data_IF_539965602430
#
_entry.id   IF_539965602430
#
_cell.length_a   1.000
_cell.length_b   1.000
_cell.length_c   1.000
_cell.angle_alpha   90.00
_cell.angle_beta   90.00
_cell.angle_gamma   90.00
#
_symmetry.space_group_name_H-M   'P 1'
#
loop_
_entity.id
_entity.type
_entity.pdbx_description
1 polymer ?
#
# COMPACT_ATOMS: atom_id res chain seq x y z
N UNK A 1 3.76 12.21 10.07
CA UNK A 1 3.46 11.06 11.40
C UNK A 1 4.79 10.46 11.65
N UNK A 2 5.51 9.43 10.95
CA UNK A 2 5.88 8.72 11.28
C UNK A 2 7.51 9.46 11.91
N UNK A 3 7.92 10.54 11.65
CA UNK A 3 9.18 11.03 12.10
C UNK A 3 8.72 11.68 13.63
N UNK A 4 7.85 11.95 13.79
CA UNK A 4 7.32 13.00 15.34
C UNK A 4 7.01 11.16 16.21
N UNK A 5 6.71 10.49 15.55
CA UNK A 5 6.46 9.27 16.64
C UNK A 5 7.55 8.95 16.76
N UNK A 6 8.80 8.63 16.30
CA UNK A 6 9.95 8.12 16.17
C UNK A 6 10.37 9.20 17.69
N UNK A 7 10.52 10.47 17.20
CA UNK A 7 11.11 11.32 18.22
C UNK A 7 10.55 11.42 19.23
N UNK A 8 9.03 11.37 19.56
CA UNK A 8 8.30 10.71 20.94
C UNK A 8 9.32 10.17 21.64
N UNK A 9 9.15 8.72 21.09
CA UNK A 9 10.09 7.65 21.40
C UNK A 9 11.16 7.83 22.28
N UNK A 10 11.76 8.65 21.19
CA UNK A 10 13.52 9.10 21.44
C UNK A 10 13.92 9.34 22.60
N UNK A 11 12.93 10.83 22.71
CA UNK A 11 12.91 11.80 23.46
C UNK A 11 12.03 11.83 25.11
N UNK A 12 10.70 11.61 24.52
CA UNK A 12 9.60 11.08 25.75
C UNK A 12 9.14 12.35 25.70
N UNK A 13 9.20 13.24 24.58
CA UNK A 13 8.66 14.40 24.70
C UNK A 13 6.87 14.12 23.83
N UNK A 14 6.15 14.56 25.11
CA UNK A 14 4.52 14.51 24.76
C UNK A 14 4.34 15.17 23.47
N UNK A 15 4.61 16.79 23.26
CA UNK A 15 4.37 17.49 22.32
C UNK A 15 4.84 16.71 20.84
N UNK A 16 5.24 16.06 20.92
CA UNK A 16 5.68 15.31 19.74
C UNK A 16 5.01 13.92 19.21
N UNK A 17 4.30 13.20 20.16
CA UNK A 17 3.51 12.59 20.66
C UNK A 17 2.15 12.90 20.06
N UNK A 18 1.74 14.33 20.32
CA UNK A 18 0.42 14.94 20.23
C UNK A 18 0.36 15.28 18.41
N UNK A 19 1.43 15.53 17.96
CA UNK A 19 1.85 15.99 16.73
C UNK A 19 1.73 14.94 15.98
N UNK A 20 2.23 13.48 16.08
CA UNK A 20 2.08 12.41 15.33
C UNK A 20 0.53 11.94 15.91
N UNK A 21 0.22 11.76 16.84
CA UNK A 21 -1.31 10.99 16.52
C UNK A 21 -2.17 12.09 15.75
N UNK A 22 -2.48 13.29 16.22
CA UNK A 22 -3.21 14.26 15.48
C UNK A 22 -2.88 13.86 14.26
N UNK A 23 -1.84 14.11 13.45
CA UNK A 23 -1.83 13.95 12.15
C UNK A 23 -2.10 12.88 11.54
N UNK A 24 -1.69 11.39 12.41
CA UNK A 24 -2.52 10.21 11.70
C UNK A 24 -3.57 10.43 12.35
N UNK A 25 -4.95 10.84 12.75
CA UNK A 25 -6.27 10.57 12.85
C UNK A 25 -6.52 12.10 11.66
N UNK A 26 -5.68 12.86 11.05
CA UNK A 26 -5.88 13.73 10.40
C UNK A 26 -6.03 12.95 8.79
N UNK A 27 -5.13 12.21 9.02
CA UNK A 27 -4.93 11.06 7.26
C UNK A 27 -5.94 10.26 7.29
N UNK A 28 -5.95 9.09 8.66
CA UNK A 28 -7.60 8.37 8.27
C UNK A 28 -8.54 9.23 8.27
N UNK A 29 -8.95 10.61 8.96
CA UNK A 29 -10.34 11.51 8.02
C UNK A 29 -9.82 11.56 6.80
N UNK A 30 -9.35 11.21 6.28
CA UNK A 30 -9.35 12.03 4.90
C UNK A 30 -9.49 10.57 3.60
N UNK A 31 -9.33 9.22 4.20
CA UNK A 31 -9.30 8.05 3.66
C UNK A 31 -10.59 8.15 2.28
N UNK A 32 -11.74 8.11 3.35
CA UNK A 32 -12.74 7.85 2.79
C UNK A 32 -13.69 10.07 2.15
N UNK A 33 -12.44 10.55 1.91
CA UNK A 33 -13.01 12.35 1.33
C UNK A 33 -11.67 12.43 -0.07
N UNK A 34 -12.96 11.63 -0.53
CA UNK A 34 -12.18 12.12 -2.09
C UNK A 34 -12.73 13.02 -2.74
N UNK A 35 -13.03 14.16 -2.49
CA UNK A 35 -13.94 15.62 -2.54
C UNK A 35 -13.24 16.41 -1.83
N UNK A 36 -12.43 15.91 -0.89
CA UNK A 36 -11.73 17.34 -0.13
C UNK A 36 -10.48 18.24 -0.83
N UNK A 37 -10.72 18.94 -0.03
CA UNK A 37 -9.19 20.11 -0.50
C UNK A 37 -7.68 19.17 -1.33
N UNK A 38 -7.74 18.39 -1.12
CA UNK A 38 -6.47 17.35 -1.20
C UNK A 38 -6.76 16.62 -2.47
N UNK A 39 -7.95 16.38 -3.20
CA UNK A 39 -8.35 15.08 -3.91
C UNK A 39 -7.47 16.10 -5.02
N UNK A 40 -6.39 15.18 -5.95
CA UNK A 40 -5.85 15.57 -7.10
C UNK A 40 -6.75 15.21 -8.27
N UNK A 41 -8.00 14.25 -8.16
CA UNK A 41 -8.60 14.34 -9.40
C UNK A 41 -10.17 15.52 -9.67
N UNK A 42 -10.05 15.32 -10.94
CA UNK A 42 -11.02 16.17 -11.67
C UNK A 42 -12.49 15.69 -11.22
N UNK A 43 -13.57 16.69 -10.86
CA UNK A 43 -14.64 16.52 -10.58
C UNK A 43 -15.53 16.00 -11.93
N UNK A 44 -16.21 14.75 -11.88
CA UNK A 44 -16.64 13.74 -12.97
C UNK A 44 -15.65 12.32 -13.68
N UNK A 45 -14.50 12.74 -13.11
CA UNK A 45 -13.60 11.45 -13.67
C UNK A 45 -13.74 10.30 -12.65
N UNK A 46 -13.16 9.11 -13.30
CA UNK A 46 -13.18 7.67 -12.81
C UNK A 46 -12.91 8.10 -11.32
N UNK A 47 -13.58 7.43 -10.59
CA UNK A 47 -13.15 7.70 -8.89
C UNK A 47 -12.64 6.57 -8.85
N UNK A 48 -11.15 5.86 -8.36
CA UNK A 48 -10.52 5.08 -8.36
C UNK A 48 -10.06 4.85 -7.33
N UNK A 49 -9.67 3.89 -5.81
CA UNK A 49 -9.14 3.71 -4.66
C UNK A 49 -8.01 3.46 -5.62
N UNK A 50 -6.51 3.77 -4.89
CA UNK A 50 -5.21 3.36 -5.01
C UNK A 50 -4.56 2.78 -3.68
N UNK A 51 -3.88 2.06 -4.24
CA UNK A 51 -3.23 0.89 -3.43
C UNK A 51 -1.94 1.92 -2.37
N UNK A 52 -1.33 3.18 -2.77
CA UNK A 52 -0.77 3.26 -1.89
C UNK A 52 -0.77 3.93 -0.60
N UNK A 53 -2.09 4.34 -0.34
CA UNK A 53 -2.38 4.59 1.21
C UNK A 53 -2.76 3.36 1.42
N UNK A 54 -3.48 2.08 1.39
CA UNK A 54 -3.57 1.47 2.78
C UNK A 54 -1.96 0.71 2.44
N UNK A 55 -1.05 0.66 1.83
CA UNK A 55 -0.11 0.21 1.91
C UNK A 55 1.09 1.13 2.86
N UNK A 56 0.74 2.41 2.51
CA UNK A 56 1.29 3.59 3.71
C UNK A 56 0.83 3.05 5.28
N UNK A 57 -0.52 2.61 5.69
CA UNK A 57 -0.91 2.66 6.26
C UNK A 57 -0.52 1.69 7.41
N UNK A 58 -0.38 0.85 6.77
CA UNK A 58 0.48 -0.92 7.09
C UNK A 58 1.41 -0.74 7.68
N UNK A 59 2.41 -0.26 7.71
CA UNK A 59 3.87 -0.02 8.20
C UNK A 59 3.51 1.47 9.45
N UNK A 60 2.82 2.52 8.52
CA UNK A 60 2.56 3.76 9.69
C UNK A 60 1.77 3.52 11.07
N UNK A 61 1.05 2.34 11.52
CA UNK A 61 0.45 1.80 12.07
C UNK A 61 1.20 1.24 13.46
N UNK A 62 2.42 0.65 12.79
CA UNK A 62 3.50 -0.29 12.96
C UNK A 62 4.03 0.85 14.01
N UNK A 63 4.80 1.39 13.28
CA UNK A 63 5.50 2.61 13.88
C UNK A 63 5.15 3.66 14.76
N UNK A 64 3.82 3.84 14.91
CA UNK A 64 3.25 4.53 15.98
C UNK A 64 2.27 4.07 17.20
N UNK A 65 2.53 2.47 17.26
CA UNK A 65 1.96 1.92 18.04
C UNK A 65 1.87 2.16 19.58
N UNK A 66 2.83 2.90 19.64
CA UNK A 66 3.18 3.31 21.26
C UNK A 66 2.34 4.27 21.45
N UNK A 67 1.35 5.02 20.75
CA UNK A 67 1.02 6.23 20.74
C UNK A 67 -0.42 5.63 20.72
N UNK A 68 -1.18 4.70 19.91
CA UNK A 68 -2.42 4.17 19.40
C UNK A 68 -3.13 3.44 21.02
N UNK A 69 -4.21 3.02 21.36
CA UNK A 69 -4.78 2.63 21.90
C UNK A 69 -4.81 1.09 21.85
N UNK A 70 -4.84 0.23 22.02
CA UNK A 70 -4.55 -1.32 21.52
C UNK A 70 -5.82 -1.82 20.55
N UNK A 71 -7.35 -1.17 20.92
CA UNK A 71 -8.04 -1.40 19.76
C UNK A 71 -8.68 -0.82 18.62
N UNK A 72 -8.07 0.33 18.78
CA UNK A 72 -7.84 1.65 17.96
C UNK A 72 -6.83 0.78 16.71
N UNK A 73 -5.73 0.62 17.36
CA UNK A 73 -4.08 -0.17 16.79
C UNK A 73 -5.28 -1.39 15.77
N UNK A 74 -5.51 -2.49 16.29
CA UNK A 74 -5.92 -3.79 16.24
C UNK A 74 -7.06 -3.92 14.74
N UNK A 75 -7.91 -2.94 15.02
CA UNK A 75 -8.91 -2.40 13.94
C UNK A 75 -7.97 -1.40 12.79
N UNK A 76 -7.35 -0.57 12.82
CA UNK A 76 -6.78 0.34 11.99
C UNK A 76 -5.40 -1.15 10.80
N UNK A 77 -5.03 -2.09 12.01
CA UNK A 77 -4.24 -3.10 11.35
C UNK A 77 -5.15 -3.80 10.44
N UNK A 78 -6.21 -4.49 10.91
CA UNK A 78 -6.94 -5.24 10.22
C UNK A 78 -7.62 -4.68 8.94
N UNK A 79 -8.07 -3.80 9.33
CA UNK A 79 -8.61 -2.44 7.64
C UNK A 79 -7.58 -2.34 7.20
N UNK A 80 -6.42 -2.41 7.17
CA UNK A 80 -4.99 -2.10 6.20
C UNK A 80 -4.84 -3.46 5.52
N UNK A 81 -4.93 -4.69 6.22
CA UNK A 81 -4.63 -5.84 5.63
C UNK A 81 -5.84 -6.43 4.80
N UNK A 82 -6.77 -5.90 5.12
CA UNK A 82 -7.77 -6.16 4.28
C UNK A 82 -8.11 -5.49 3.01
N UNK A 83 -7.93 -3.92 3.23
CA UNK A 83 -7.65 -3.37 2.17
C UNK A 83 -6.21 -4.11 1.60
N UNK A 84 -5.29 -4.38 1.34
CA UNK A 84 -4.16 -4.79 0.82
C UNK A 84 -4.08 -6.52 0.05
N UNK A 85 -4.54 -7.21 0.94
CA UNK A 85 -4.51 -8.40 0.68
C UNK A 85 -5.59 -9.17 0.33
N UNK A 86 -7.24 -8.15 0.05
CA UNK A 86 -8.75 -8.78 -0.24
C UNK A 86 -8.92 -7.84 -1.50
N UNK A 87 -8.80 -6.74 -1.33
CA UNK A 87 -9.33 -5.55 -2.22
C UNK A 87 -7.84 -5.12 -3.27
N UNK A 88 -6.88 -5.29 -3.19
CA UNK A 88 -5.89 -4.85 -4.30
C UNK A 88 -5.53 -6.54 -4.68
N UNK A 89 -5.08 -7.16 -3.77
CA UNK A 89 -4.53 -8.88 -4.31
C UNK A 89 -5.40 -9.72 -5.08
N UNK A 90 -4.81 -10.11 -5.81
CA UNK A 90 -5.69 -10.62 -7.14
C UNK A 90 -5.42 -12.14 -7.33
N UNK A 91 -6.00 -12.86 -6.45
CA UNK A 91 -5.90 -14.50 -7.43
C UNK A 91 -6.11 -14.90 -8.27
N UNK A 92 -6.82 -14.97 -8.90
CA UNK A 92 -7.99 -14.54 -10.41
C UNK A 92 -6.24 -14.26 -11.45
N UNK A 93 -5.37 -13.28 -11.08
CA UNK A 93 -4.66 -12.92 -11.65
C UNK A 93 -3.34 -13.31 -11.64
N UNK A 94 -3.17 -14.61 -11.40
CA UNK A 94 -2.12 -15.35 -10.73
C UNK A 94 -1.42 -14.80 -9.17
N UNK A 95 -2.37 -13.94 -8.39
CA UNK A 95 -1.68 -13.60 -7.05
C UNK A 95 -1.00 -12.14 -7.48
N UNK A 96 -0.98 -11.58 -8.44
CA UNK A 96 -0.31 -10.14 -8.48
C UNK A 96 -1.26 -9.12 -7.49
N UNK A 97 -0.76 -7.84 -7.16
CA UNK A 97 -1.11 -6.63 -6.43
C UNK A 97 -1.33 -5.68 -7.35
N UNK A 98 -2.96 -5.14 -7.96
CA UNK A 98 -2.97 -3.91 -8.51
C UNK A 98 -2.77 -2.92 -7.71
N UNK A 99 -2.16 -1.45 -8.77
CA UNK A 99 -2.42 -0.31 -7.74
C UNK A 99 -3.49 0.62 -8.24
N UNK A 100 -4.72 0.21 -9.35
CA UNK A 100 -5.89 0.66 -8.98
C UNK A 100 -7.26 -0.27 -9.02
N UNK A 101 -8.07 0.33 -8.20
CA UNK A 101 -9.51 -0.80 -8.21
C UNK A 101 -10.62 0.44 -8.52
N UNK A 102 -11.69 -0.10 -9.19
CA UNK A 102 -13.51 0.97 -8.41
C UNK A 102 -13.41 1.22 -7.03
N UNK A 103 -14.42 1.98 -7.03
CA UNK A 103 -14.83 2.16 -5.35
C UNK A 103 -15.53 1.02 -4.99
N UNK A 104 -15.92 -0.47 -5.19
CA UNK A 104 -16.38 -1.45 -5.01
C UNK A 104 -15.73 -2.38 -4.87
N UNK A 105 -14.05 -2.00 -5.35
CA UNK A 105 -12.79 -2.91 -5.32
C UNK A 105 -12.60 -3.77 -6.68
N UNK A 106 -13.68 -3.32 -7.69
CA UNK A 106 -13.69 -4.54 -8.85
C UNK A 106 -12.32 -3.60 -9.62
N UNK A 107 -11.94 -4.76 -10.58
CA UNK A 107 -11.07 -4.46 -11.81
C UNK A 107 -11.65 -3.77 -12.71
N UNK A 108 -10.57 -2.33 -13.16
CA UNK A 108 -11.18 -1.56 -14.72
C UNK A 108 -10.47 -1.80 -15.69
N UNK A 109 -11.06 -1.90 -16.19
CA UNK A 109 -10.11 -2.15 -17.88
C UNK A 109 -10.03 -0.84 -18.13
N UNK A 110 -9.18 0.34 -17.98
CA UNK A 110 -8.35 1.71 -18.24
C UNK A 110 -7.49 1.87 -18.01
N UNK A 111 -6.64 2.51 -18.18
CA UNK A 111 -5.30 2.75 -18.18
C UNK A 111 -4.33 2.44 -16.59
N UNK A 112 -5.34 3.38 -15.72
CA UNK A 112 -4.62 3.30 -14.29
C UNK A 112 -5.01 1.94 -13.57
N UNK A 113 -6.75 1.48 -14.02
CA UNK A 113 -6.63 0.14 -13.41
C UNK A 113 -6.01 -0.92 -14.13
N UNK A 114 -5.02 -1.19 -15.04
CA UNK A 114 -4.49 -1.86 -15.96
C UNK A 114 -3.47 -2.17 -14.91
N UNK A 115 -2.74 -0.66 -13.96
CA UNK A 115 -1.60 -0.42 -13.71
C UNK A 115 -0.93 -1.21 -12.67
N UNK A 116 0.37 -1.92 -12.42
CA UNK A 116 1.07 -2.70 -11.59
C UNK A 116 2.22 -1.67 -11.29
N UNK A 117 2.64 -1.51 -10.03
CA UNK A 117 3.87 -1.68 -9.47
C UNK A 117 4.57 -2.19 -8.63
N UNK A 118 4.96 -3.44 -9.08
CA UNK A 118 6.09 -4.47 -8.36
C UNK A 118 6.76 -4.19 -7.32
N UNK A 119 7.71 -3.31 -7.46
CA UNK A 119 7.94 -2.24 -6.17
C UNK A 119 7.06 -2.54 -5.11
N UNK A 120 5.98 -1.70 -5.26
CA UNK A 120 4.90 -1.09 -4.31
C UNK A 120 4.29 -2.54 -4.08
N UNK A 121 4.07 -3.28 -4.39
CA UNK A 121 3.61 -4.82 -3.62
C UNK A 121 4.73 -5.85 -2.93
N UNK A 122 5.72 -5.55 -3.61
CA UNK A 122 7.21 -5.87 -2.48
C UNK A 122 6.61 -5.18 -0.94
N UNK A 123 7.22 -4.06 -1.55
CA UNK A 123 7.38 -3.27 -0.36
C UNK A 123 5.92 -3.35 0.45
N UNK A 124 4.84 -3.53 0.54
CA UNK A 124 3.87 -3.63 0.98
C UNK A 124 3.88 -4.96 1.66
N UNK A 125 4.69 -5.92 0.96
CA UNK A 125 4.64 -7.60 1.47
C UNK A 125 5.58 -7.56 2.93
N UNK A 126 6.53 -6.40 2.40
CA UNK A 126 7.37 -6.39 3.83
C UNK A 126 6.49 -6.27 5.40
N UNK A 127 5.72 -4.97 4.82
CA UNK A 127 4.56 -4.58 5.76
C UNK A 127 3.78 -5.35 6.36
N UNK A 128 3.19 -6.62 5.38
CA UNK A 128 2.23 -7.42 6.00
C UNK A 128 3.14 -8.24 6.87
N UNK A 129 3.81 -8.70 6.34
CA UNK A 129 4.78 -9.56 7.37
C UNK A 129 4.87 -9.22 8.63
N UNK A 130 5.65 -7.82 8.32
CA UNK A 130 5.52 -7.26 10.28
C UNK A 130 4.17 -7.38 10.79
N UNK A 131 3.05 -6.90 10.22
CA UNK A 131 1.59 -6.87 10.85
C UNK A 131 1.26 -8.33 11.27
N UNK A 132 1.64 -9.33 9.82
CA UNK A 132 1.02 -10.86 10.86
C UNK A 132 2.08 -11.45 11.72
N UNK A 133 3.60 -10.95 12.39
CA UNK A 133 4.01 -11.00 12.97
C UNK A 133 3.59 -9.99 14.31
N UNK A 134 3.20 -8.63 14.60
CA UNK A 134 2.82 -8.54 15.29
C UNK A 134 1.14 -8.89 15.72
N UNK A 135 0.70 -9.39 15.22
CA UNK A 135 -0.70 -9.76 15.42
C UNK A 135 -0.94 -11.78 15.53
N UNK A 136 0.20 -12.10 15.78
CA UNK A 136 1.00 -13.66 15.53
C UNK A 136 -0.26 -14.58 14.44
N UNK A 137 -0.35 -13.95 13.00
CA UNK A 137 -0.79 -14.38 12.24
C UNK A 137 0.20 -15.33 11.51
N UNK A 138 0.52 -16.23 11.57
CA UNK A 138 1.61 -17.14 10.80
C UNK A 138 1.36 -17.17 9.29
N UNK A 139 -0.38 -17.17 9.00
CA UNK A 139 -0.83 -17.13 7.41
C UNK A 139 -0.43 -16.02 6.94
N UNK A 140 -0.39 -14.93 7.16
CA UNK A 140 -0.37 -13.55 6.73
C UNK A 140 1.23 -13.40 6.41
N UNK A 141 2.09 -14.17 7.16
CA UNK A 141 3.45 -14.30 7.14
C UNK A 141 3.68 -15.02 5.55
N UNK A 142 3.09 -16.20 5.24
CA UNK A 142 3.16 -16.98 4.74
C UNK A 142 2.58 -16.62 3.19
N UNK A 143 1.71 -16.19 2.80
CA UNK A 143 0.77 -15.37 1.93
C UNK A 143 1.75 -14.15 1.43
N UNK A 144 2.45 -13.89 2.41
CA UNK A 144 2.95 -12.49 1.90
C UNK A 144 4.37 -12.81 1.33
N UNK A 145 5.12 -13.65 1.79
CA UNK A 145 6.38 -14.11 0.87
C UNK A 145 5.53 -14.99 -0.02
N UNK A 146 5.28 -15.73 -0.26
CA UNK A 146 4.43 -15.99 -1.90
C UNK A 146 4.65 -15.15 -2.75
N UNK A 147 3.42 -13.52 -2.30
CA UNK A 147 3.30 -12.50 -3.21
C UNK A 147 4.52 -12.30 -3.50
N UNK A 148 5.64 -11.93 -2.31
CA UNK A 148 6.57 -11.18 -2.79
C UNK A 148 6.99 -11.53 -3.56
N UNK A 149 7.52 -12.98 -3.73
CA UNK A 149 7.60 -14.42 -4.92
C UNK A 149 7.27 -13.59 -6.17
N UNK A 150 6.41 -13.83 -6.24
CA UNK A 150 5.31 -13.91 -7.18
C UNK A 150 5.43 -12.41 -8.28
N UNK A 151 5.12 -11.51 -6.99
CA UNK A 151 5.61 -9.80 -7.92
C UNK A 151 6.80 -9.69 -7.89
N UNK A 152 8.00 -10.10 -7.69
CA UNK A 152 9.11 -10.41 -8.10
C UNK A 152 9.65 -11.20 -9.57
N UNK A 153 9.15 -12.00 -9.76
CA UNK A 153 8.92 -12.94 -11.05
C UNK A 153 8.37 -12.40 -12.07
N UNK A 154 6.90 -11.22 -11.67
CA UNK A 154 6.05 -10.73 -12.91
C UNK A 154 6.98 -9.33 -12.71
N UNK A 155 7.48 -8.54 -11.94
CA UNK A 155 8.21 -7.22 -12.01
C UNK A 155 9.50 -7.50 -13.00
N UNK A 156 10.20 -8.94 -12.85
CA UNK A 156 11.34 -8.94 -13.31
C UNK A 156 11.60 -9.10 -14.71
N UNK A 157 12.91 -8.37 -14.90
CA UNK A 157 12.98 -8.07 -16.76
C UNK A 157 14.37 -9.37 -16.80
N UNK A 158 13.30 -10.45 -17.88
CA UNK A 158 14.39 -11.54 -17.71
C UNK A 158 15.69 -11.01 -19.03
N UNK A 159 15.40 -10.33 -19.86
CA UNK A 159 16.73 -9.86 -20.62
C UNK A 159 17.82 -9.32 -20.01
N UNK A 160 17.11 -7.95 -19.32
CA UNK A 160 18.55 -7.21 -18.70
C UNK A 160 18.40 -7.08 -17.30
N UNK A 161 17.58 -7.79 -16.65
CA UNK A 161 18.01 -7.63 -15.02
C UNK A 161 17.07 -7.00 -14.42
N UNK A 162 16.46 -7.10 -13.17
CA UNK A 162 16.03 -5.58 -12.27
C UNK A 162 14.59 -5.48 -12.69
N UNK A 163 13.78 -4.80 -11.75
CA UNK A 163 12.57 -4.90 -11.66
C UNK A 163 12.00 -3.75 -12.60
N UNK A 164 10.88 -3.56 -13.13
CA UNK A 164 10.28 -2.90 -13.99
C UNK A 164 9.38 -1.89 -13.00
N UNK A 165 9.50 -0.71 -13.16
CA UNK A 165 8.43 0.52 -12.65
C UNK A 165 7.23 0.35 -12.47
N UNK A 166 6.93 -0.02 -13.81
CA UNK A 166 5.41 0.07 -14.08
C UNK A 166 5.13 -1.18 -15.21
N UNK A 167 3.94 -1.81 -15.03
CA UNK A 167 3.47 -3.04 -15.69
C UNK A 167 1.89 -2.97 -15.83
N UNK A 168 1.32 -3.23 -17.39
CA UNK A 168 0.26 -3.17 -17.51
C UNK A 168 -0.22 -4.78 -17.60
N UNK A 169 -1.27 -5.14 -16.86
CA UNK A 169 -1.92 -6.54 -16.15
C UNK A 169 -2.54 -7.34 -17.63
N UNK A 170 -2.45 -6.70 -18.55
CA UNK A 170 -2.80 -7.43 -19.90
C UNK A 170 -1.59 -7.74 -20.95
N UNK A 171 -0.72 -6.53 -20.24
CA UNK A 171 0.16 -6.70 -21.16
C UNK A 171 0.30 -6.14 -22.47
N UNK A 172 -0.12 -4.72 -22.56
CA UNK A 172 -0.62 -3.90 -23.42
C UNK A 172 1.04 -2.85 -23.69
N UNK A 173 1.33 -2.46 -24.64
CA UNK A 173 2.70 -1.24 -24.62
C UNK A 173 2.78 -0.35 -23.60
N UNK A 174 3.59 -0.25 -22.99
CA UNK A 174 3.90 1.26 -21.70
C UNK A 174 3.23 2.41 -22.49
N UNK A 175 2.17 3.16 -22.08
CA UNK A 175 1.85 4.60 -22.59
C UNK A 175 2.58 5.05 -21.67
N UNK A 176 3.51 5.23 -20.58
CA UNK A 176 4.06 6.29 -20.48
C UNK A 176 5.48 6.18 -20.68
N UNK A 177 6.50 7.21 -20.64
CA UNK A 177 7.79 7.25 -20.87
C UNK A 177 8.87 6.45 -19.37
N UNK A 178 8.40 6.40 -18.15
CA UNK A 178 8.87 5.93 -17.72
C UNK A 178 9.04 4.45 -17.49
N UNK A 179 7.80 3.38 -17.81
CA UNK A 179 7.27 2.40 -18.10
C UNK A 179 8.10 1.05 -17.60
N UNK A 180 9.37 1.07 -18.56
CA UNK A 180 10.20 0.57 -18.85
C UNK A 180 11.57 0.83 -18.18
N UNK A 181 11.43 1.69 -17.34
CA UNK A 181 12.25 2.20 -16.15
C UNK A 181 12.77 1.05 -14.87
N UNK A 182 13.84 1.31 -14.38
CA UNK A 182 14.26 0.59 -12.95
C UNK A 182 14.39 1.27 -12.07
N UNK A 183 13.43 1.84 -11.88
CA UNK A 183 14.01 2.84 -10.96
C UNK A 183 13.58 2.36 -9.41
N UNK A 184 13.12 1.59 -9.06
CA UNK A 184 13.10 0.84 -7.79
C UNK A 184 14.58 0.09 -7.39
N UNK A 185 14.82 0.25 -6.00
CA UNK A 185 16.43 -0.10 -5.55
C UNK A 185 15.87 -1.39 -4.53
N UNK A 186 14.69 -2.10 -5.02
CA UNK A 186 14.76 -3.58 -4.30
C UNK A 186 16.29 -4.18 -4.70
#
# INVERSE_FOLDING_TARGET
TMAFGQLSLATGNQEYADIAKKTFDIILSKVDNPKGRWNKLHPGTRNLKNFALPMILCNLALEIEHLLDETYLRETMDTCIHEVMEVFYRPELGGIIVENVDIDGNLVDCFEGRQVTPGHAIEAMWFIMDLGKRLNRPELIEKAKETTLTMLNYGWDKQYGGIYYFMDRNGCPPQQLEWDQKLWWV
#
